data_IF_792080620087
#
_entry.id   IF_792080620087
#
_cell.length_a   1.000
_cell.length_b   1.000
_cell.length_c   1.000
_cell.angle_alpha   90.00
_cell.angle_beta   90.00
_cell.angle_gamma   90.00
#
_symmetry.space_group_name_H-M   'P 1'
#
loop_
_entity.id
_entity.type
_entity.pdbx_description
1 polymer ?
#
# COMPACT_ATOMS: atom_id res chain seq x y z
N UNK A 1 4.13 -3.41 12.90
CA UNK A 1 5.21 -4.99 12.51
C UNK A 1 5.22 -5.54 13.59
N UNK A 2 5.02 -7.19 13.46
CA UNK A 2 5.43 -8.57 14.36
C UNK A 2 5.65 -9.31 13.62
N UNK A 3 7.18 -10.06 13.87
CA UNK A 3 7.41 -11.01 13.42
C UNK A 3 7.27 -12.59 14.48
N UNK A 4 6.93 -13.23 14.48
CA UNK A 4 6.62 -14.60 15.12
C UNK A 4 7.96 -15.12 14.80
N UNK A 5 9.03 -15.78 15.40
CA UNK A 5 9.91 -16.61 15.01
C UNK A 5 9.17 -18.18 15.38
N UNK A 6 9.18 -19.21 14.66
CA UNK A 6 8.41 -20.40 15.69
C UNK A 6 9.25 -21.31 15.83
N UNK A 7 10.81 -21.25 15.77
CA UNK A 7 11.58 -22.09 16.28
C UNK A 7 11.51 -21.96 17.78
N UNK A 8 11.60 -20.55 17.91
CA UNK A 8 12.27 -19.71 19.29
C UNK A 8 10.92 -19.61 19.91
N UNK A 9 9.43 -19.48 18.97
CA UNK A 9 8.48 -19.02 19.59
C UNK A 9 8.68 -17.55 20.25
N UNK A 10 9.39 -16.83 20.31
CA UNK A 10 9.28 -15.30 20.15
C UNK A 10 8.82 -14.35 19.29
N UNK A 11 7.56 -13.84 19.68
CA UNK A 11 7.41 -12.26 19.00
C UNK A 11 8.33 -11.13 19.35
N UNK A 12 8.34 -10.45 18.04
CA UNK A 12 9.29 -9.26 18.03
C UNK A 12 9.05 -8.58 17.39
N UNK A 13 8.85 -7.31 17.89
CA UNK A 13 8.86 -5.78 17.17
C UNK A 13 9.10 -5.36 16.21
N UNK A 14 8.95 -5.83 14.55
CA UNK A 14 9.87 -5.48 13.61
C UNK A 14 9.82 -3.85 13.60
N UNK A 15 8.60 -3.31 12.96
CA UNK A 15 8.49 -1.82 12.92
C UNK A 15 7.03 -1.33 14.07
N UNK A 16 7.63 -0.49 14.58
CA UNK A 16 6.61 0.41 15.53
C UNK A 16 5.99 1.94 14.68
N UNK A 17 5.01 2.29 14.43
CA UNK A 17 4.71 3.82 13.93
C UNK A 17 5.08 4.56 15.05
N UNK A 18 6.03 5.16 14.98
CA UNK A 18 6.72 6.50 15.99
C UNK A 18 5.44 7.65 16.04
N UNK A 19 4.89 8.10 13.89
CA UNK A 19 4.12 9.34 13.98
C UNK A 19 3.38 8.67 12.41
N UNK A 20 2.47 9.75 11.98
CA UNK A 20 1.74 9.24 11.05
C UNK A 20 2.37 9.26 9.57
N UNK A 21 3.86 9.78 9.49
CA UNK A 21 4.35 9.55 8.51
C UNK A 21 5.44 8.81 8.32
N UNK A 22 5.70 8.08 9.43
CA UNK A 22 6.39 6.53 9.20
C UNK A 22 5.35 5.58 8.82
N UNK A 23 4.28 5.58 9.31
CA UNK A 23 3.27 4.52 9.06
C UNK A 23 1.69 4.97 9.42
N UNK A 24 0.77 5.09 9.10
CA UNK A 24 -0.83 5.75 9.54
C UNK A 24 -1.87 4.74 9.16
N UNK A 25 -1.86 3.33 10.37
CA UNK A 25 -2.61 2.20 10.62
C UNK A 25 -2.38 1.55 9.59
N UNK A 26 -0.97 1.29 9.25
CA UNK A 26 -0.91 -0.09 8.18
C UNK A 26 -1.85 -1.66 8.48
N UNK A 27 -2.53 -1.68 8.47
CA UNK A 27 -3.66 -3.07 8.36
C UNK A 27 -2.75 -4.14 7.39
N UNK A 28 -2.97 -4.22 5.92
CA UNK A 28 -2.89 -4.99 5.22
C UNK A 28 -1.39 -5.22 4.84
N UNK A 29 -0.97 -6.86 4.40
CA UNK A 29 0.25 -7.19 4.27
C UNK A 29 0.37 -7.88 3.18
N UNK A 30 1.80 -7.59 2.63
CA UNK A 30 2.29 -8.64 1.44
C UNK A 30 3.38 -9.11 1.63
N UNK A 31 3.91 -10.40 1.70
CA UNK A 31 5.12 -10.67 1.34
C UNK A 31 5.86 -10.32 -0.18
N UNK A 32 6.61 -9.77 -0.64
CA UNK A 32 7.65 -9.71 -1.80
C UNK A 32 8.34 -10.84 -2.40
N UNK A 33 8.18 -11.71 -3.46
CA UNK A 33 8.68 -13.04 -3.29
C UNK A 33 10.33 -12.43 -3.19
N UNK A 34 10.80 -11.52 -3.21
CA UNK A 34 12.23 -10.75 -2.88
C UNK A 34 12.26 -10.63 -1.34
N UNK A 35 11.67 -10.58 -0.41
CA UNK A 35 11.98 -10.48 1.04
C UNK A 35 11.55 -9.42 2.10
N UNK A 36 11.02 -8.60 1.00
CA UNK A 36 10.60 -7.46 1.68
C UNK A 36 9.32 -7.43 1.57
N UNK A 37 8.71 -6.55 2.61
CA UNK A 37 7.07 -6.14 2.59
C UNK A 37 6.14 -4.80 2.43
N UNK A 38 5.20 -5.07 1.96
CA UNK A 38 4.08 -4.39 1.35
C UNK A 38 3.59 -3.90 2.53
N UNK A 39 3.16 -2.92 3.09
CA UNK A 39 2.01 -2.14 3.81
C UNK A 39 0.92 -1.58 3.20
N UNK A 40 -0.28 -1.71 3.19
CA UNK A 40 -1.10 -1.20 3.44
C UNK A 40 -1.98 0.04 4.35
N UNK A 41 -2.31 1.47 4.32
CA UNK A 41 -2.43 2.28 4.82
C UNK A 41 -4.18 2.09 5.02
N UNK A 42 -4.47 2.32 6.44
CA UNK A 42 -6.00 2.31 6.61
C UNK A 42 -6.46 4.04 7.07
N UNK A 43 -5.63 4.98 7.66
CA UNK A 43 -5.16 5.83 8.82
C UNK A 43 -5.73 6.85 8.28
N UNK A 44 -6.93 7.10 6.99
CA UNK A 44 -7.40 8.03 6.16
C UNK A 44 -5.86 8.35 5.17
N UNK A 45 -5.79 9.75 4.85
CA UNK A 45 -5.02 10.51 4.78
C UNK A 45 -3.72 10.93 5.60
N UNK A 46 -2.20 10.62 4.50
CA UNK A 46 -1.28 10.85 5.27
C UNK A 46 -0.67 12.03 4.42
N UNK A 47 -0.92 13.50 4.89
CA UNK A 47 0.13 14.49 3.93
C UNK A 47 1.43 14.69 4.54
N UNK A 48 1.93 14.32 3.24
CA UNK A 48 3.68 14.53 3.13
C UNK A 48 3.98 15.68 1.77
N UNK A 49 5.12 15.83 0.93
CA UNK A 49 5.57 16.58 0.41
C UNK A 49 5.07 15.80 -1.15
N UNK A 50 4.34 14.95 -1.34
CA UNK A 50 3.87 14.25 -2.24
C UNK A 50 2.14 14.72 -2.50
N UNK A 51 1.91 15.42 -1.55
CA UNK A 51 0.27 16.21 -1.44
C UNK A 51 -0.46 14.67 -0.47
N UNK A 52 -1.62 15.05 -0.44
CA UNK A 52 -2.55 14.10 0.50
C UNK A 52 -2.94 12.74 -0.29
N UNK A 53 -3.33 11.52 0.74
CA UNK A 53 -3.52 10.65 0.10
C UNK A 53 -3.23 9.44 1.28
N UNK A 54 -3.96 8.16 1.05
CA UNK A 54 -3.50 6.94 1.90
C UNK A 54 -2.01 6.80 0.91
N UNK A 55 -1.34 5.43 1.48
CA UNK A 55 -0.58 5.42 0.92
C UNK A 55 -0.08 3.51 0.71
N UNK A 56 0.70 3.30 -0.01
CA UNK A 56 1.74 1.58 0.09
C UNK A 56 2.76 2.41 1.03
N UNK A 57 3.48 1.51 1.50
CA UNK A 57 4.68 1.36 1.83
C UNK A 57 5.35 -0.10 1.24
N UNK A 58 6.50 -0.08 1.19
CA UNK A 58 7.42 -0.76 1.61
C UNK A 58 8.46 -0.52 3.67
N UNK A 59 8.40 -2.30 3.80
CA UNK A 59 9.13 -2.34 4.73
C UNK A 59 10.24 -3.29 4.74
N UNK A 60 11.77 -2.96 5.09
CA UNK A 60 12.63 -3.55 4.64
C UNK A 60 13.06 -4.42 6.26
N UNK A 61 13.59 -5.54 5.71
CA UNK A 61 14.22 -6.60 6.83
C UNK A 61 14.72 -5.82 8.05
N UNK A 62 15.32 -4.77 7.63
CA UNK A 62 16.13 -3.57 9.09
C UNK A 62 14.66 -2.58 9.71
N UNK A 63 13.75 -3.21 9.21
CA UNK A 63 12.15 -2.31 10.32
C UNK A 63 12.29 -1.39 9.82
N UNK A 64 12.72 -0.66 8.45
CA UNK A 64 12.44 0.89 8.00
C UNK A 64 11.54 0.89 6.74
N UNK A 65 10.85 2.06 6.82
CA UNK A 65 9.94 2.63 6.08
C UNK A 65 10.30 3.03 4.70
N UNK A 66 9.86 2.76 4.05
CA UNK A 66 9.70 3.53 2.42
C UNK A 66 8.04 3.91 1.80
N UNK A 67 8.20 5.09 0.86
CA UNK A 67 6.88 5.31 0.65
C UNK A 67 7.04 4.58 -1.08
N UNK A 68 6.06 3.35 -1.32
CA UNK A 68 6.23 2.52 -2.46
C UNK A 68 5.37 3.74 -3.61
N UNK A 69 3.65 3.98 -2.88
CA UNK A 69 2.88 4.42 -3.82
C UNK A 69 1.96 5.22 -2.79
N UNK A 70 1.11 6.35 -3.76
CA UNK A 70 0.59 7.17 -2.78
C UNK A 70 -1.19 7.01 -3.85
N UNK A 71 -2.02 7.09 -2.83
CA UNK A 71 -3.39 7.42 -3.84
C UNK A 71 -3.77 8.56 -4.27
N UNK A 72 -4.20 8.65 -5.17
CA UNK A 72 -4.08 9.83 -6.28
C UNK A 72 -5.90 9.86 -6.82
N UNK A 73 -6.32 8.90 -6.45
CA UNK A 73 -7.88 9.12 -7.46
C UNK A 73 -8.78 10.15 -6.65
N UNK A 74 -8.27 11.27 -7.49
CA UNK A 74 -9.58 12.54 -7.77
C UNK A 74 -10.03 12.44 -8.94
N UNK A 75 -11.39 11.52 -8.99
CA UNK A 75 -11.96 11.53 -10.52
C UNK A 75 -13.15 12.18 -10.57
N UNK A 76 -13.32 13.35 -11.77
CA UNK A 76 -14.31 13.76 -12.18
C UNK A 76 -15.42 12.79 -13.03
N UNK A 77 -16.65 13.13 -12.98
CA UNK A 77 -17.94 12.38 -14.05
C UNK A 77 -17.27 12.44 -15.59
N UNK A 78 -16.29 13.22 -16.19
CA UNK A 78 -15.86 13.41 -17.42
C UNK A 78 -14.99 11.72 -17.17
N UNK A 79 -13.86 11.85 -16.64
CA UNK A 79 -12.98 10.29 -16.08
C UNK A 79 -13.87 9.43 -15.91
N UNK A 80 -14.81 9.13 -15.31
CA UNK A 80 -15.95 8.36 -15.12
C UNK A 80 -16.56 7.79 -16.17
N UNK A 81 -17.05 8.57 -16.96
CA UNK A 81 -18.08 8.35 -18.06
C UNK A 81 -17.02 8.01 -19.33
N UNK A 82 -15.77 8.39 -19.49
CA UNK A 82 -15.16 7.84 -20.30
C UNK A 82 -14.37 6.63 -20.24
N UNK A 83 -14.24 6.02 -18.81
CA UNK A 83 -14.07 5.11 -18.39
C UNK A 83 -15.05 3.78 -18.22
N UNK A 84 -16.00 3.99 -18.61
CA UNK A 84 -17.32 3.30 -18.97
C UNK A 84 -17.96 2.65 -17.35
N UNK A 85 -17.77 3.57 -16.41
CA UNK A 85 -17.71 3.33 -14.99
C UNK A 85 -18.74 3.94 -14.43
N UNK A 86 -19.42 3.43 -13.29
CA UNK A 86 -20.94 4.03 -12.44
C UNK A 86 -20.41 4.19 -11.16
N UNK A 87 -19.66 5.62 -10.98
CA UNK A 87 -19.46 6.04 -9.48
C UNK A 87 -19.43 7.29 -9.83
N UNK A 88 -19.83 7.61 -8.41
CA UNK A 88 -19.76 9.23 -8.07
C UNK A 88 -18.42 9.68 -8.51
N UNK A 89 -18.60 11.04 -8.76
CA UNK A 89 -17.48 12.15 -8.78
C UNK A 89 -16.70 12.34 -7.48
N UNK A 90 -16.01 12.72 -7.15
CA UNK A 90 -15.40 12.99 -6.13
C UNK A 90 -13.91 12.68 -5.58
N UNK A 91 -13.58 13.15 -4.70
CA UNK A 91 -12.13 12.68 -4.27
C UNK A 91 -11.97 11.56 -3.32
N UNK A 92 -11.23 10.34 -3.92
CA UNK A 92 -11.19 9.26 -3.23
C UNK A 92 -9.63 9.25 -2.59
N UNK A 93 -8.72 9.99 -2.65
CA UNK A 93 -7.36 9.70 -2.18
C UNK A 93 -7.10 9.41 -0.21
N UNK A 94 -8.54 9.75 0.33
CA UNK A 94 -8.39 9.01 1.55
C UNK A 94 -8.93 7.84 1.78
N UNK A 95 -9.05 7.30 0.88
CA UNK A 95 -9.94 5.97 0.75
C UNK A 95 -8.27 4.79 0.80
N UNK A 96 -9.06 3.75 1.66
CA UNK A 96 -7.57 3.35 2.19
C UNK A 96 -7.23 2.36 1.20
N UNK A 97 -6.01 1.37 0.90
CA UNK A 97 -5.38 0.55 0.53
C UNK A 97 -6.04 -0.73 1.35
N UNK A 98 -6.76 -1.70 0.84
CA UNK A 98 -7.54 -3.00 1.40
C UNK A 98 -7.28 -4.18 1.18
N UNK A 99 -5.66 -3.92 0.50
CA UNK A 99 -5.16 -5.42 0.06
C UNK A 99 -4.60 -5.49 -0.98
N UNK A 100 -3.27 -6.23 -1.10
CA UNK A 100 -2.39 -6.21 -1.87
C UNK A 100 -1.77 -8.07 -2.13
N UNK A 101 -1.34 -8.44 -3.37
CA UNK A 101 -0.85 -9.23 -3.41
C UNK A 101 -0.16 -9.43 -4.74
N UNK A 102 1.00 -10.18 -4.41
CA UNK A 102 2.11 -10.59 -6.07
C UNK A 102 1.70 -11.95 -6.77
N UNK A 103 1.73 -11.32 -8.32
CA UNK A 103 1.48 -12.44 -8.87
C UNK A 103 2.18 -13.71 -8.56
N UNK A 104 2.27 -15.26 -9.06
CA UNK A 104 3.12 -15.80 -8.70
C UNK A 104 4.64 -15.63 -8.84
N UNK A 105 5.15 -15.22 -10.41
CA UNK A 105 6.13 -14.80 -10.76
C UNK A 105 6.70 -13.37 -10.01
N UNK A 106 5.69 -13.05 -9.22
CA UNK A 106 6.33 -11.34 -8.39
C UNK A 106 6.83 -10.14 -9.58
N UNK A 107 6.24 -10.47 -10.66
CA UNK A 107 6.47 -9.52 -11.68
C UNK A 107 5.35 -8.75 -11.41
N UNK A 108 4.26 -8.72 -11.02
CA UNK A 108 2.88 -7.29 -11.00
C UNK A 108 2.45 -7.51 -9.27
N UNK A 109 2.64 -6.26 -8.97
CA UNK A 109 1.78 -5.84 -7.54
C UNK A 109 0.53 -5.84 -7.77
N UNK A 110 -0.75 -6.43 -7.31
CA UNK A 110 -2.29 -5.99 -7.71
C UNK A 110 -2.58 -5.23 -5.86
N UNK A 111 -2.91 -4.32 -6.16
CA UNK A 111 -3.48 -4.02 -5.15
C UNK A 111 -4.88 -3.49 -5.13
N UNK A 112 -5.56 -2.81 -4.12
CA UNK A 112 -7.00 -2.76 -3.96
C UNK A 112 -6.96 -1.11 -3.31
N UNK A 113 -7.96 0.08 -3.95
CA UNK A 113 -8.70 0.94 -3.15
C UNK A 113 -9.84 0.73 -3.34
N UNK A 114 -10.04 0.88 -1.39
CA UNK A 114 -11.87 0.03 -1.22
C UNK A 114 -12.72 1.15 -1.61
N UNK A 115 -12.77 2.47 -1.38
CA UNK A 115 -13.69 3.16 -1.93
C UNK A 115 -12.78 4.23 -3.19
N UNK A 116 -13.50 4.42 -4.63
CA UNK A 116 -14.72 3.18 -4.81
C UNK A 116 -14.90 2.28 -5.40
N UNK A 117 -13.59 1.76 -5.29
CA UNK A 117 -13.35 0.17 -5.49
C UNK A 117 -12.61 0.17 -6.78
N UNK A 118 -10.97 0.37 -6.54
CA UNK A 118 -10.09 0.13 -7.54
C UNK A 118 -9.22 -0.83 -7.55
N UNK A 119 -9.22 -1.63 -8.25
CA UNK A 119 -7.97 -2.54 -8.13
C UNK A 119 -6.98 -1.85 -9.58
N UNK A 120 -5.64 -1.92 -9.02
CA UNK A 120 -4.31 -1.74 -9.62
C UNK A 120 -3.70 -2.67 -10.22
N UNK A 121 -3.10 -3.17 -11.19
CA UNK A 121 -1.98 -3.85 -11.68
C UNK A 121 -0.75 -2.74 -11.83
N UNK A 122 0.33 -3.17 -10.98
CA UNK A 122 1.17 -2.52 -10.73
C UNK A 122 2.60 -2.94 -11.12
N UNK A 123 3.32 -3.03 -12.07
CA UNK A 123 4.73 -3.47 -12.57
C UNK A 123 5.99 -2.42 -12.24
N UNK A 124 7.07 -2.81 -12.16
CA UNK A 124 7.95 -1.99 -12.01
C UNK A 124 9.30 -3.15 -12.45
N UNK A 125 10.38 -2.43 -11.82
CA UNK A 125 12.33 -2.69 -11.99
C UNK A 125 12.54 -3.43 -10.49
N UNK A 126 11.40 -4.60 -10.26
CA UNK A 126 11.19 -5.12 -9.23
C UNK A 126 12.37 -5.45 -8.48
N UNK A 127 13.39 -6.40 -9.54
CA UNK A 127 14.62 -6.90 -9.25
C UNK A 127 15.88 -5.94 -8.68
N UNK A 128 15.61 -4.83 -9.06
CA UNK A 128 16.45 -3.87 -8.37
C UNK A 128 16.23 -3.72 -6.86
N UNK A 129 14.83 -4.04 -6.09
CA UNK A 129 15.69 -3.74 -4.75
C UNK A 129 14.77 -4.70 -4.32
N UNK A 130 14.12 -5.14 -3.03
CA UNK A 130 13.45 -5.69 -2.01
C UNK A 130 12.04 -6.03 -2.13
N UNK A 131 11.67 -5.34 -2.87
CA UNK A 131 9.90 -5.80 -3.48
C UNK A 131 9.79 -6.24 -4.54
#
# INVERSE_FOLDING_TARGET
MWVLDLSSQTLRALFVSGRQLAANNPDNITVSPRGGVVLCEDGGESADQFGPGARLLGLTGGGETFYLAKNNAELTDTQIARAGKQVPEGDYRRGEFCGACWDPEGRTLFVNIQTPGITLAITGPWQHGGL
#
